data_IF_326090534902
#
_entry.id   IF_326090534902
#
_cell.length_a   1.000
_cell.length_b   1.000
_cell.length_c   1.000
_cell.angle_alpha   90.00
_cell.angle_beta   90.00
_cell.angle_gamma   90.00
#
_symmetry.space_group_name_H-M   'P 1'
#
loop_
_entity.id
_entity.type
_entity.pdbx_description
1 polymer ?
#
# COMPACT_ATOMS: atom_id res chain seq x y z
N UNK A 1 -4.22 -31.14 -24.44
CA UNK A 1 -4.16 -29.39 -23.69
C UNK A 1 -2.61 -29.16 -23.27
N UNK A 2 -2.09 -28.70 -23.52
CA UNK A 2 -0.85 -27.94 -22.58
C UNK A 2 -1.23 -27.58 -21.24
N UNK A 3 -0.24 -27.97 -20.43
CA UNK A 3 -0.32 -28.36 -18.89
C UNK A 3 1.04 -27.24 -18.77
N UNK A 4 0.74 -26.91 -17.53
CA UNK A 4 2.39 -26.47 -16.57
C UNK A 4 2.90 -27.50 -16.33
N UNK A 5 4.13 -27.64 -16.37
CA UNK A 5 5.37 -28.64 -15.54
C UNK A 5 4.39 -29.49 -14.26
N UNK A 6 4.76 -30.40 -13.79
CA UNK A 6 4.41 -30.67 -12.47
C UNK A 6 5.00 -29.56 -11.51
N UNK A 7 5.17 -29.11 -10.48
CA UNK A 7 5.84 -28.40 -9.52
C UNK A 7 5.61 -27.31 -9.71
N UNK A 8 4.97 -26.86 -10.82
CA UNK A 8 5.12 -25.52 -11.35
C UNK A 8 4.47 -24.66 -10.49
N UNK A 9 5.37 -23.58 -9.26
CA UNK A 9 4.79 -22.54 -8.73
C UNK A 9 4.30 -21.64 -8.96
N UNK A 10 2.94 -21.40 -8.70
CA UNK A 10 2.51 -19.99 -8.96
C UNK A 10 2.08 -18.94 -7.61
N UNK A 11 2.01 -17.82 -7.80
CA UNK A 11 2.12 -16.58 -7.00
C UNK A 11 2.29 -15.52 -7.56
N UNK A 12 2.78 -14.28 -6.58
CA UNK A 12 2.29 -13.12 -7.01
C UNK A 12 3.69 -12.44 -5.97
N UNK A 13 3.27 -10.96 -6.47
CA UNK A 13 4.07 -10.19 -5.36
C UNK A 13 3.05 -8.81 -4.57
N UNK A 14 3.31 -8.00 -3.84
CA UNK A 14 2.44 -6.85 -3.43
C UNK A 14 3.34 -5.53 -2.84
N UNK A 15 3.42 -4.73 -3.16
CA UNK A 15 3.87 -3.60 -2.43
C UNK A 15 3.48 -2.81 -0.71
N UNK A 16 4.25 -3.00 -0.03
CA UNK A 16 3.98 -2.71 1.76
C UNK A 16 3.06 -1.70 1.76
N UNK A 17 3.52 -0.17 0.79
CA UNK A 17 2.22 0.75 1.25
C UNK A 17 0.97 0.41 0.82
N UNK A 18 0.87 -0.49 0.08
CA UNK A 18 -0.55 -0.65 -1.07
C UNK A 18 -1.35 -1.89 -0.06
N UNK A 19 -0.46 -2.67 0.87
CA UNK A 19 -0.40 -3.72 1.52
C UNK A 19 -0.66 -3.92 3.06
N UNK A 20 0.23 -3.69 3.54
CA UNK A 20 0.66 -3.95 4.75
C UNK A 20 -0.42 -2.92 5.89
N UNK A 21 -0.65 -1.90 5.94
CA UNK A 21 -1.26 -0.99 6.81
C UNK A 21 -0.07 -1.04 8.50
N UNK A 22 -1.06 -1.30 9.74
CA UNK A 22 -0.46 -0.75 10.83
C UNK A 22 0.53 -0.29 10.83
N UNK A 23 0.80 1.50 10.32
CA UNK A 23 1.66 2.11 10.03
C UNK A 23 2.51 2.65 11.26
N UNK A 24 1.82 2.71 12.64
CA UNK A 24 2.26 3.08 14.14
C UNK A 24 2.20 1.85 14.81
N UNK A 25 2.03 0.85 14.32
CA UNK A 25 2.22 -0.33 14.99
C UNK A 25 3.41 -0.79 15.18
N UNK A 26 3.71 -1.66 16.21
CA UNK A 26 4.95 -2.89 16.52
C UNK A 26 6.39 -1.91 16.13
N UNK A 27 6.55 -0.66 16.88
CA UNK A 27 7.67 0.51 16.79
C UNK A 27 7.87 0.84 15.55
N UNK A 28 7.09 0.53 14.25
CA UNK A 28 7.42 1.27 12.83
C UNK A 28 7.57 2.53 12.88
N UNK A 29 8.61 3.01 11.71
CA UNK A 29 8.79 4.46 11.73
C UNK A 29 7.96 4.96 10.80
N UNK A 30 7.84 5.16 10.66
CA UNK A 30 7.27 6.72 9.27
C UNK A 30 7.75 6.45 8.26
N UNK A 31 7.66 6.16 6.91
CA UNK A 31 7.42 6.21 5.53
C UNK A 31 7.74 7.23 4.93
N UNK A 32 7.84 7.04 3.66
CA UNK A 32 7.62 8.14 2.41
C UNK A 32 6.28 8.07 2.11
N UNK A 33 5.85 6.82 2.00
CA UNK A 33 4.32 6.30 2.03
C UNK A 33 3.56 6.80 2.67
N UNK A 34 3.50 7.35 3.67
CA UNK A 34 2.91 7.35 4.70
C UNK A 34 2.46 8.99 4.94
N UNK A 35 3.32 9.63 4.41
CA UNK A 35 2.79 11.00 4.58
C UNK A 35 2.56 11.83 3.13
N UNK A 36 1.96 10.50 2.17
CA UNK A 36 1.68 10.80 0.89
C UNK A 36 0.32 11.32 0.75
N UNK A 37 -0.01 12.13 0.44
CA UNK A 37 -1.32 12.83 0.20
C UNK A 37 -1.80 12.27 -0.71
N UNK A 38 -3.21 11.57 -0.88
CA UNK A 38 -3.93 11.83 -1.70
C UNK A 38 -4.58 12.63 -2.51
N UNK A 39 -4.36 12.76 -3.33
CA UNK A 39 -5.31 13.80 -4.58
C UNK A 39 -6.05 13.40 -5.43
N UNK A 40 -7.28 13.48 -5.78
CA UNK A 40 -7.88 12.95 -6.97
C UNK A 40 -7.66 13.54 -7.91
N UNK A 41 -7.20 13.25 -9.26
CA UNK A 41 -6.87 13.44 -10.27
C UNK A 41 -8.09 14.01 -10.95
N UNK A 42 -7.77 15.37 -11.72
CA UNK A 42 -9.65 15.25 -12.36
C UNK A 42 -9.34 15.32 -13.67
N UNK A 43 -7.84 14.72 -14.25
CA UNK A 43 -7.75 14.69 -15.78
C UNK A 43 -6.27 13.73 -15.62
N UNK A 44 -6.08 12.99 -16.81
CA UNK A 44 -5.30 12.57 -17.32
C UNK A 44 -3.41 13.13 -17.01
N UNK A 45 -4.21 14.45 -17.43
CA UNK A 45 -2.66 15.38 -17.48
C UNK A 45 -2.54 15.56 -15.80
N UNK A 46 -3.26 15.49 -14.65
CA UNK A 46 -3.07 16.32 -13.52
C UNK A 46 -2.52 14.41 -12.92
N UNK A 47 -3.09 13.35 -13.62
CA UNK A 47 -2.20 12.10 -12.84
C UNK A 47 -1.25 11.89 -13.44
N UNK A 48 -0.30 12.05 -14.39
CA UNK A 48 0.66 11.95 -15.21
C UNK A 48 1.49 13.26 -14.22
N UNK A 49 1.14 14.75 -13.57
CA UNK A 49 2.01 15.36 -13.14
C UNK A 49 2.10 14.89 -11.62
N UNK A 50 1.24 14.19 -10.93
CA UNK A 50 1.03 14.22 -9.67
C UNK A 50 1.32 12.45 -8.95
N UNK A 51 1.12 11.80 -9.87
CA UNK A 51 1.42 10.06 -9.77
C UNK A 51 3.20 10.33 -9.82
N UNK A 52 3.68 9.48 -8.80
CA UNK A 52 5.18 9.27 -8.93
C UNK A 52 6.11 10.23 -8.43
N UNK A 53 5.37 11.80 -7.89
CA UNK A 53 6.45 12.69 -7.70
C UNK A 53 6.61 12.77 -6.38
N UNK A 54 7.83 12.21 -5.58
CA UNK A 54 7.80 12.26 -3.96
C UNK A 54 8.27 13.85 -3.65
N UNK A 55 7.97 14.75 -4.56
CA UNK A 55 8.21 16.09 -4.17
C UNK A 55 7.40 16.96 -2.86
N UNK A 56 7.84 16.11 -1.59
CA UNK A 56 7.45 16.00 -0.44
C UNK A 56 8.02 17.12 0.35
N UNK A 57 6.97 18.54 0.42
CA UNK A 57 7.69 19.67 1.10
C UNK A 57 7.60 19.10 2.59
N UNK A 58 8.76 19.86 3.10
CA UNK A 58 8.72 19.80 4.67
C UNK A 58 7.24 20.26 5.67
N UNK A 59 7.13 21.14 4.81
CA UNK A 59 5.36 21.66 5.35
C UNK A 59 4.65 20.97 4.85
N UNK A 60 4.79 20.10 4.23
CA UNK A 60 3.61 18.97 3.63
C UNK A 60 3.95 17.57 4.80
N UNK A 61 5.08 17.44 5.20
CA UNK A 61 5.56 16.24 6.12
C UNK A 61 4.57 16.50 7.26
N UNK A 62 4.96 18.17 7.91
CA UNK A 62 4.66 18.48 9.16
C UNK A 62 3.40 17.91 9.04
N UNK A 63 2.16 18.42 8.05
CA UNK A 63 0.76 18.27 8.38
C UNK A 63 0.28 16.88 8.34
N UNK A 64 1.01 16.17 7.23
CA UNK A 64 1.08 14.71 7.93
C UNK A 64 1.07 13.68 8.92
N UNK A 65 2.14 14.67 9.34
CA UNK A 65 2.78 13.82 11.08
C UNK A 65 1.74 14.25 11.94
N UNK A 66 0.63 15.51 11.87
CA UNK A 66 -0.04 16.37 12.41
C UNK A 66 -1.30 15.19 12.71
N UNK A 67 -2.10 14.78 11.72
CA UNK A 67 -3.52 13.75 11.85
C UNK A 67 -2.98 12.18 11.69
N UNK A 68 -3.90 11.42 12.09
CA UNK A 68 -3.84 9.82 12.11
C UNK A 68 -4.89 9.97 10.86
N UNK A 69 -5.40 10.36 9.94
CA UNK A 69 -6.28 10.57 9.01
C UNK A 69 -5.92 9.54 8.31
N UNK A 70 -6.50 8.27 7.86
CA UNK A 70 -6.45 7.29 6.92
C UNK A 70 -6.91 7.90 5.60
N UNK A 71 -7.94 8.56 5.66
CA UNK A 71 -9.11 8.97 4.41
C UNK A 71 -7.70 9.47 3.45
N UNK A 72 -7.34 10.76 3.93
CA UNK A 72 -6.61 11.74 2.54
C UNK A 72 -5.00 10.84 2.65
N UNK A 73 -4.74 9.83 3.68
CA UNK A 73 -3.36 8.84 3.62
C UNK A 73 -3.58 7.76 3.75
N UNK A 74 -3.74 7.18 2.27
CA UNK A 74 -4.68 5.60 2.20
C UNK A 74 -3.73 5.06 2.20
N UNK A 75 -2.11 5.08 2.24
CA UNK A 75 -0.90 4.00 1.92
C UNK A 75 -0.73 3.34 3.61
N UNK A 76 -1.75 4.47 4.94
CA UNK A 76 -1.06 4.12 6.04
C UNK A 76 -1.88 2.94 6.16
N UNK A 77 -3.18 2.63 5.72
CA UNK A 77 -4.14 1.38 6.08
C UNK A 77 -3.73 0.78 4.92
N UNK A 78 -3.72 0.42 3.37
CA UNK A 78 -3.27 0.05 2.46
C UNK A 78 -4.97 -1.00 1.97
N UNK A 79 -4.50 -2.04 2.51
CA UNK A 79 -5.65 -3.28 2.39
C UNK A 79 -5.80 -3.84 3.61
N UNK A 80 -4.81 -3.32 4.70
CA UNK A 80 -4.70 -4.02 6.15
C UNK A 80 -4.30 -5.30 6.58
N UNK A 81 -2.98 -5.51 5.85
CA UNK A 81 -3.23 -7.24 5.87
C UNK A 81 -2.18 -7.33 7.10
N UNK A 82 -1.47 -6.24 7.70
CA UNK A 82 -1.01 -6.46 9.73
C UNK A 82 -2.07 -6.91 10.14
N UNK A 83 -3.32 -6.38 9.88
CA UNK A 83 -4.46 -7.29 11.24
C UNK A 83 -5.65 -8.10 10.62
N UNK A 84 -4.87 -8.23 8.94
CA UNK A 84 -5.77 -9.55 8.65
C UNK A 84 -5.00 -10.38 8.02
N UNK A 85 -3.44 -10.66 8.60
CA UNK A 85 -2.71 -11.70 7.31
C UNK A 85 -3.16 -13.02 7.34
N UNK A 86 -3.50 -13.21 8.84
CA UNK A 86 -3.90 -15.01 8.98
C UNK A 86 -5.55 -14.81 8.04
N UNK A 87 -5.98 -14.68 7.87
CA UNK A 87 -7.03 -14.87 7.09
C UNK A 87 -6.41 -14.77 5.00
N UNK A 88 -6.09 -13.29 4.88
CA UNK A 88 -5.34 -13.46 4.10
C UNK A 88 -4.63 -14.36 3.64
N UNK A 89 -3.88 -15.05 3.93
CA UNK A 89 -2.50 -16.15 4.13
C UNK A 89 -3.31 -17.12 3.82
N UNK A 90 -4.59 -17.95 5.02
CA UNK A 90 -5.32 -18.69 4.00
C UNK A 90 -6.57 -18.79 2.81
N UNK A 91 -6.63 -17.50 2.38
CA UNK A 91 -7.36 -17.59 1.01
C UNK A 91 -6.29 -17.87 0.03
N UNK A 92 -5.04 -17.29 -0.12
CA UNK A 92 -3.94 -17.48 -0.47
C UNK A 92 -3.71 -18.97 -0.75
N UNK A 93 -3.77 -19.17 0.25
CA UNK A 93 -3.29 -20.72 0.29
C UNK A 93 -4.54 -21.65 -0.11
N UNK A 94 -6.23 -21.36 -0.38
CA UNK A 94 -7.35 -21.77 -0.96
C UNK A 94 -6.99 -21.76 -2.21
N UNK A 95 -6.48 -20.28 -2.76
CA UNK A 95 -6.12 -20.22 -4.61
C UNK A 95 -5.09 -21.35 -5.17
N UNK A 96 -4.14 -21.93 -4.28
CA UNK A 96 -3.00 -22.60 -4.65
C UNK A 96 -2.16 -22.24 -4.90
N UNK A 97 -1.58 -21.13 -4.12
CA UNK A 97 0.12 -20.43 -4.00
C UNK A 97 0.64 -20.84 -3.19
#
# INVERSE_FOLDING_TARGET
>A
MKQFPEGFLWGGATAANQYEGGWKEGGKGVSCSDVQLFTDPKSMNDLLNTHGLCDISDEMIEKALSTDDEVYYPKRHGIDFYHHYKEDIALLAGMGF
#
